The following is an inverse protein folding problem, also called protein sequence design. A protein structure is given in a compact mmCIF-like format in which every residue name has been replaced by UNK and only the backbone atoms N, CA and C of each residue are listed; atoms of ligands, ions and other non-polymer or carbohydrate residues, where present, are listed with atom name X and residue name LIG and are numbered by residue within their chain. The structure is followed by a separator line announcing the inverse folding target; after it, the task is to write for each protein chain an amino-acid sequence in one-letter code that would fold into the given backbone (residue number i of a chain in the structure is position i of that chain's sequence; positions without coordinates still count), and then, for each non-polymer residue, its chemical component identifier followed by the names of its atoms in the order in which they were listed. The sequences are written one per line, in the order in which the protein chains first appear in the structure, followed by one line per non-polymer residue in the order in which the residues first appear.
data_IF_101260018192
#
_entry.id   IF_101260018192
#
_cell.length_a   1.000
_cell.length_b   1.000
_cell.length_c   1.000
_cell.angle_alpha   90.00
_cell.angle_beta   90.00
_cell.angle_gamma   90.00
#
_symmetry.space_group_name_H-M   'P 1'
#
loop_
_entity.id
_entity.type
_entity.pdbx_description
1 polymer ?
#
# COMPACT_ATOMS: atom_id res chain seq x y z
N UNK A 1 -5.67 11.88 -2.03
CA UNK A 1 -5.06 11.30 -2.58
C UNK A 1 -5.13 10.98 -3.83
N UNK A 2 -5.76 10.72 -4.37
CA UNK A 2 -5.44 10.41 -5.67
C UNK A 2 -5.71 11.57 -6.27
N UNK A 3 -6.02 12.75 -6.58
CA UNK A 3 -6.22 13.85 -6.94
C UNK A 3 -4.84 14.78 -6.75
N UNK A 4 -4.27 14.60 -5.68
CA UNK A 4 -2.61 14.66 -5.65
C UNK A 4 -1.66 13.93 -6.42
N UNK A 5 -1.92 12.96 -6.26
CA UNK A 5 -1.02 11.58 -6.89
C UNK A 5 -1.01 12.65 -8.83
N UNK A 6 -2.42 12.55 -9.34
CA UNK A 6 -2.26 13.09 -10.30
C UNK A 6 -1.77 14.54 -10.00
N UNK A 7 -2.08 15.43 -9.30
CA UNK A 7 -1.48 16.89 -9.70
C UNK A 7 -0.09 16.57 -10.10
N UNK A 8 0.49 15.66 -8.51
CA UNK A 8 2.02 15.70 -8.84
C UNK A 8 2.42 14.93 -10.11
N UNK A 9 2.01 13.76 -10.66
CA UNK A 9 2.31 13.36 -11.92
C UNK A 9 2.26 14.15 -13.01
N UNK A 10 0.82 15.49 -13.18
CA UNK A 10 1.22 16.30 -14.03
C UNK A 10 1.79 17.41 -14.07
N UNK A 11 2.96 17.41 -12.89
CA UNK A 11 4.26 18.37 -12.55
C UNK A 11 5.18 17.47 -13.08
N UNK A 12 5.57 16.39 -13.08
CA UNK A 12 6.29 15.72 -13.00
C UNK A 12 6.30 13.77 -13.20
N UNK A 13 6.43 13.81 -14.54
CA UNK A 13 5.71 12.12 -14.65
C UNK A 13 6.73 11.09 -14.65
N UNK A 14 8.22 11.85 -14.05
CA UNK A 14 9.24 10.63 -13.73
C UNK A 14 8.77 10.15 -12.03
N UNK A 15 7.83 10.68 -11.89
CA UNK A 15 7.47 10.46 -9.99
C UNK A 15 7.37 9.48 -9.75
N UNK A 16 7.82 8.40 -9.01
CA UNK A 16 7.06 7.25 -7.96
C UNK A 16 6.57 7.90 -6.92
N UNK A 17 4.98 7.56 -6.79
CA UNK A 17 3.93 8.23 -6.00
C UNK A 17 3.64 6.36 -5.24
N UNK A 18 3.66 6.80 -4.01
CA UNK A 18 3.40 5.95 -2.59
C UNK A 18 2.31 6.28 -2.48
N UNK A 19 0.96 5.21 -1.94
CA UNK A 19 -0.50 5.60 -2.39
C UNK A 19 -0.40 4.86 -0.98
N UNK A 20 -0.38 5.60 0.15
CA UNK A 20 -0.93 4.93 1.95
C UNK A 20 -1.83 5.63 2.71
N UNK A 21 -2.88 6.10 2.04
CA UNK A 21 -4.07 6.47 2.43
C UNK A 21 -4.85 6.08 3.11
N UNK A 22 -5.23 4.69 3.28
CA UNK A 22 -6.26 3.82 3.53
C UNK A 22 -5.29 2.31 3.45
N UNK A 23 -6.08 1.56 4.55
CA UNK A 23 -5.90 0.07 4.42
C UNK A 23 -6.51 -0.66 3.20
N UNK A 24 -7.06 -0.10 1.94
CA UNK A 24 -7.45 -0.77 1.21
C UNK A 24 -7.84 -2.36 1.47
N UNK A 25 -8.86 -2.42 2.42
CA UNK A 25 -9.43 -3.72 2.98
C UNK A 25 -10.58 -3.96 1.25
N UNK A 26 -11.03 -3.12 0.61
CA UNK A 26 -12.17 -3.22 0.07
C UNK A 26 -11.91 -3.87 -1.39
N UNK A 27 -12.44 -4.50 -2.15
CA UNK A 27 -11.73 -4.58 -3.58
C UNK A 27 -12.12 -3.29 -4.45
N UNK A 28 -13.38 -2.44 -4.25
CA UNK A 28 -13.26 -1.42 -4.82
C UNK A 28 -12.38 -0.20 -4.49
N UNK A 29 -12.00 -0.01 -3.28
CA UNK A 29 -10.74 0.64 -2.90
C UNK A 29 -9.42 0.32 -3.85
N UNK A 30 -9.11 -1.10 -4.22
CA UNK A 30 -7.97 -1.08 -5.05
C UNK A 30 -8.58 -1.18 -6.48
N UNK A 31 -9.18 -1.08 -6.59
CA UNK A 31 -9.74 -0.96 -8.39
C UNK A 31 -9.84 0.40 -8.65
N UNK A 32 -10.23 1.45 -7.96
CA UNK A 32 -10.02 2.45 -8.03
C UNK A 32 -8.84 3.31 -8.20
N UNK A 33 -7.64 2.38 -7.11
CA UNK A 33 -6.38 2.96 -7.86
C UNK A 33 -5.66 2.33 -8.81
N UNK A 34 -6.47 1.36 -9.29
CA UNK A 34 -5.80 0.43 -10.65
C UNK A 34 -6.62 1.74 -11.66
N UNK A 35 -7.66 1.61 -12.06
CA UNK A 35 -7.97 2.70 -12.79
C UNK A 35 -7.79 3.97 -12.38
N UNK A 36 -7.20 4.64 -11.62
CA UNK A 36 -6.57 6.13 -11.87
C UNK A 36 -5.08 5.34 -12.64
N UNK A 37 -4.90 4.75 -12.26
CA UNK A 37 -3.23 4.89 -12.94
C UNK A 37 -3.62 4.40 -14.42
N UNK A 38 -4.62 3.64 -14.76
CA UNK A 38 -4.92 3.69 -16.13
C UNK A 38 -5.56 4.97 -16.76
N UNK A 39 -6.34 6.27 -15.77
CA UNK A 39 -6.57 7.09 -16.85
C UNK A 39 -5.57 8.13 -16.98
N UNK A 40 -3.95 8.15 -15.99
CA UNK A 40 -2.83 8.86 -15.87
C UNK A 40 -1.59 8.58 -16.59
N UNK A 41 -1.89 7.01 -17.28
CA UNK A 41 -0.89 6.50 -18.03
C UNK A 41 0.03 5.90 -17.34
N UNK A 42 0.02 5.58 -15.94
CA UNK A 42 1.13 5.31 -15.39
C UNK A 42 0.85 3.43 -15.06
N UNK A 43 2.22 2.72 -14.42
CA UNK A 43 2.49 1.88 -13.80
C UNK A 43 1.92 1.69 -12.97
N UNK A 44 1.52 0.80 -12.02
CA UNK A 44 1.01 0.16 -10.79
C UNK A 44 1.87 -1.01 -10.43
N UNK A 45 1.90 -1.00 -9.10
CA UNK A 45 2.23 -2.40 -8.32
C UNK A 45 1.93 -2.66 -6.94
N UNK A 46 1.69 -3.70 -6.53
CA UNK A 46 0.84 -3.59 -4.99
C UNK A 46 1.76 -4.39 -4.39
N UNK A 47 1.57 -4.05 -3.13
CA UNK A 47 2.43 -3.80 -2.02
C UNK A 47 2.21 -4.98 -0.67
N UNK A 48 1.18 -6.11 -0.18
CA UNK A 48 0.40 -6.28 1.00
C UNK A 48 1.28 -6.61 1.92
N UNK A 49 1.20 -5.27 2.80
CA UNK A 49 1.79 -5.80 4.11
C UNK A 49 1.11 -6.56 4.97
N UNK A 50 1.57 -7.86 5.71
CA UNK A 50 1.07 -8.22 6.40
C UNK A 50 1.56 -8.68 8.12
N UNK A 51 1.39 -8.82 9.00
CA UNK A 51 2.31 -9.15 10.41
C UNK A 51 0.97 -10.29 11.16
N UNK A 52 1.79 -10.96 11.89
CA UNK A 52 0.96 -11.57 12.62
C UNK A 52 -0.20 -10.54 13.33
N UNK A 53 -1.51 -11.18 14.58
CA UNK A 53 -2.25 -10.23 14.75
C UNK A 53 -1.76 -9.41 15.80
N UNK A 54 -1.01 -10.20 16.70
CA UNK A 54 -0.92 -10.02 18.14
C UNK A 54 0.77 -8.51 17.54
N UNK A 55 1.31 -8.54 16.80
CA UNK A 55 2.18 -7.41 16.30
C UNK A 55 1.46 -6.34 16.16
N UNK A 56 0.17 -6.60 15.06
CA UNK A 56 -0.71 -5.25 14.77
C UNK A 56 -1.17 -4.82 15.92
N UNK A 57 -1.72 -5.30 16.77
CA UNK A 57 -2.17 -4.99 18.20
C UNK A 57 -1.47 -4.12 19.14
N UNK A 58 -0.38 -4.83 19.44
CA UNK A 58 0.74 -3.78 19.75
C UNK A 58 1.51 -2.98 19.64
N UNK A 59 1.17 -2.62 17.98
CA UNK A 59 1.63 -1.81 17.45
C UNK A 59 0.92 -0.52 17.28
N UNK A 60 -0.49 -0.99 17.80
CA UNK A 60 -1.49 -0.05 18.14
C UNK A 60 -1.67 0.35 19.67
N UNK A 61 -1.55 -0.52 20.14
CA UNK A 61 -1.46 0.40 21.82
C UNK A 61 -0.30 1.07 22.32
N UNK A 62 1.33 0.64 21.77
CA UNK A 62 2.49 1.73 21.35
C UNK A 62 1.90 3.15 21.20
N UNK A 63 1.24 3.13 20.07
CA UNK A 63 0.83 4.48 19.37
C UNK A 63 -0.04 4.91 20.27
N UNK A 64 -1.25 4.26 20.59
CA UNK A 64 -2.07 5.08 21.48
C UNK A 64 -1.78 5.33 22.79
N UNK A 65 -0.63 5.43 23.48
CA UNK A 65 -0.06 5.63 24.27
C UNK A 65 1.01 6.68 24.18
N UNK A 66 1.54 6.97 22.94
CA UNK A 66 2.76 7.58 22.20
C UNK A 66 1.94 9.02 22.14
N UNK A 67 0.56 8.82 21.40
CA UNK A 67 -0.30 10.00 20.95
C UNK A 67 0.00 10.25 19.30
N UNK A 68 0.94 9.75 18.81
CA UNK A 68 1.39 9.41 17.52
C UNK A 68 0.34 9.32 16.08
N UNK A 69 -0.99 8.71 16.91
CA UNK A 69 -1.37 8.79 15.46
C UNK A 69 -2.45 10.17 15.18
N UNK A 70 -2.66 10.67 13.79
CA UNK A 70 -3.43 11.82 13.44
C UNK A 70 -4.60 11.14 13.47
N UNK A 71 -5.59 9.89 13.44
CA UNK A 71 -6.48 9.29 13.06
C UNK A 71 -6.60 8.99 14.13
N UNK A 72 -7.62 9.22 14.53
CA UNK A 72 -8.28 9.26 16.44
C UNK A 72 -9.09 8.06 16.47
N UNK A 73 -9.36 7.08 15.43
CA UNK A 73 -10.05 5.73 15.51
C UNK A 73 -9.13 4.68 15.39
N UNK A 74 -8.12 4.62 15.31
CA UNK A 74 -7.11 3.59 15.26
C UNK A 74 -7.03 2.77 16.65
N UNK A 75 -8.25 1.99 16.70
CA UNK A 75 -8.57 1.10 17.59
C UNK A 75 -8.44 -0.66 17.36
N UNK A 76 -8.37 -1.08 18.44
CA UNK A 76 -7.93 -2.83 18.18
C UNK A 76 -9.12 -3.20 17.57
N UNK A 77 -10.91 -2.54 18.22
CA UNK A 77 -11.60 -3.26 17.62
C UNK A 77 -12.11 -2.46 15.80
N UNK A 78 -11.67 -1.57 15.62
CA UNK A 78 -11.67 -1.32 14.53
C UNK A 78 -10.40 -2.02 13.09
N UNK A 79 -8.96 -2.54 13.81
CA UNK A 79 -8.58 -3.04 13.08
C UNK A 79 -9.23 -4.86 13.60
N UNK A 80 -9.99 -5.87 14.14
CA UNK A 80 -10.75 -6.39 13.72
C UNK A 80 -11.49 -6.47 12.83
N UNK A 81 -12.52 -5.09 12.90
CA UNK A 81 -13.47 -5.38 11.89
C UNK A 81 -12.79 -5.10 10.60
N UNK A 82 -11.94 -4.23 10.24
CA UNK A 82 -10.92 -4.07 8.77
C UNK A 82 -11.06 -5.80 8.74
N UNK A 83 -10.13 -6.50 9.25
CA UNK A 83 -9.81 -8.11 9.48
C UNK A 83 -10.78 -9.10 8.87
N UNK A 84 -12.06 -9.27 9.43
CA UNK A 84 -13.10 -9.87 9.41
C UNK A 84 -13.81 -9.28 8.39
N UNK A 85 -13.86 -8.60 7.20
CA UNK A 85 -14.01 -7.80 6.31
C UNK A 85 -13.38 -7.59 5.31
N UNK A 86 -11.76 -8.03 5.23
CA UNK A 86 -11.04 -8.25 4.22
C UNK A 86 -11.54 -9.21 3.42
N UNK A 87 -10.85 -8.05 1.74
CA UNK A 87 -11.77 -9.15 0.52
C UNK A 87 -10.72 -9.18 -0.34
N UNK A 88 -10.53 -10.45 -0.56
CA UNK A 88 -8.95 -11.15 -1.39
C UNK A 88 -8.58 -10.42 -2.49
N UNK A 89 -7.34 -10.46 -2.34
CA UNK A 89 -6.71 -9.43 -3.06
C UNK A 89 -6.24 -10.41 -4.57
N UNK A 90 -7.10 -10.39 -5.57
CA UNK A 90 -6.95 -11.36 -6.58
C UNK A 90 -5.69 -10.19 -7.90
N UNK A 91 -5.54 -9.90 -7.64
CA UNK A 91 -4.33 -8.68 -8.83
C UNK A 91 -3.13 -9.18 -8.10
N UNK A 92 -2.06 -9.03 -9.18
CA UNK A 92 -0.43 -9.53 -8.70
C UNK A 92 -0.15 -8.45 -7.81
N UNK A 93 0.38 -9.02 -6.77
CA UNK A 93 1.22 -8.05 -5.84
C UNK A 93 2.33 -8.88 -5.06
N UNK A 94 3.02 -7.90 -4.40
CA UNK A 94 4.17 -8.69 -3.59
C UNK A 94 3.05 -8.75 -2.36
N UNK A 95 3.78 -10.12 -1.29
CA UNK A 95 3.26 -10.10 0.08
C UNK A 95 4.35 -9.57 0.88
N UNK A 96 4.60 -8.60 1.99
CA UNK A 96 5.84 -8.34 2.50
C UNK A 96 5.14 -8.85 3.89
N UNK A 97 6.09 -9.17 4.93
CA UNK A 97 5.95 -9.99 6.31
C UNK A 97 6.72 -9.01 6.96
N UNK A 98 6.00 -7.78 7.63
CA UNK A 98 6.68 -6.59 8.26
C UNK A 98 7.04 -7.28 9.73
N UNK A 99 6.54 -8.08 10.26
CA UNK A 99 6.84 -8.94 11.75
C UNK A 99 8.90 -8.78 10.95
N UNK A 100 8.94 -9.37 9.83
CA UNK A 100 10.38 -9.37 9.49
C UNK A 100 11.25 -7.61 9.70
N UNK A 101 12.84 -7.87 9.58
CA UNK A 101 13.29 -6.37 9.25
C UNK A 101 12.85 -5.37 8.55
N UNK A 102 12.90 -4.27 8.83
CA UNK A 102 12.57 -3.07 8.09
C UNK A 102 13.79 -3.28 6.72
N UNK A 103 15.32 -3.44 7.14
CA UNK A 103 15.83 -3.35 6.02
C UNK A 103 15.41 -5.18 4.54
N UNK A 104 14.99 -5.94 5.23
CA UNK A 104 14.39 -6.87 4.45
C UNK A 104 13.08 -7.07 3.65
N UNK A 105 12.38 -6.08 4.73
CA UNK A 105 11.49 -5.76 3.83
C UNK A 105 11.40 -4.88 2.76
N UNK A 106 12.07 -3.66 2.82
CA UNK A 106 12.47 -3.02 2.39
C UNK A 106 13.16 -3.07 1.03
N UNK A 107 14.43 -3.81 0.58
CA UNK A 107 15.16 -4.75 0.02
C UNK A 107 13.79 -5.19 -1.14
N UNK A 108 13.46 -6.33 -0.41
CA UNK A 108 12.28 -7.14 -1.24
C UNK A 108 11.63 -6.21 -2.10
N UNK A 109 11.11 -5.47 -1.36
CA UNK A 109 9.66 -4.17 -2.25
C UNK A 109 10.86 -3.69 -3.18
N UNK A 110 11.92 -3.15 -3.04
CA UNK A 110 12.53 -2.52 -3.82
C UNK A 110 12.80 -3.12 -5.22
N UNK A 111 13.15 -4.29 -4.55
CA UNK A 111 13.24 -5.37 -6.61
C UNK A 111 12.01 -5.99 -7.00
N UNK A 112 11.04 -6.00 -6.01
CA UNK A 112 10.02 -6.21 -6.95
C UNK A 112 9.44 -4.61 -7.79
N UNK A 113 9.37 -3.69 -7.35
CA UNK A 113 9.13 -2.73 -7.92
C UNK A 113 10.24 -2.52 -9.19
N UNK A 114 11.58 -2.93 -9.10
CA UNK A 114 12.41 -2.69 -10.24
C UNK A 114 12.13 -3.30 -11.23
N UNK A 115 11.77 -5.28 -10.94
CA UNK A 115 11.31 -5.88 -11.93
C UNK A 115 10.09 -5.56 -12.78
N UNK A 116 9.52 -4.97 -11.66
CA UNK A 116 7.76 -4.35 -11.99
C UNK A 116 7.48 -3.08 -13.24
N UNK A 117 8.94 -1.99 -13.16
CA UNK A 117 8.95 -1.04 -14.00
C UNK A 117 9.87 -1.60 -15.43
N UNK A 118 10.97 -2.66 -14.90
CA UNK A 118 11.85 -3.06 -15.89
C UNK A 118 10.71 -4.00 -17.21
N UNK A 119 10.09 -3.92 -16.92
CA UNK A 119 9.13 -5.22 -17.54
C UNK A 119 8.12 -4.03 -18.33
N UNK A 120 7.63 -3.15 -18.18
CA UNK A 120 6.99 -1.90 -18.82
C UNK A 120 7.65 -1.18 -19.85
N UNK A 121 9.02 -0.88 -19.66
CA UNK A 121 10.14 0.19 -20.67
C UNK A 121 10.26 -1.37 -21.85
N UNK A 122 10.29 -2.59 -21.50
CA UNK A 122 10.40 -3.68 -22.72
C UNK A 122 9.19 -3.53 -23.87
N UNK A 123 7.95 -3.28 -23.06
CA UNK A 123 6.53 -3.32 -24.06
C UNK A 123 6.40 -2.14 -24.81
N UNK A 124 6.89 -1.59 -24.68
CA UNK A 124 6.54 -0.52 -25.67
C UNK A 124 8.11 0.19 -26.55
N UNK A 125 9.05 -0.95 -26.66
CA UNK A 125 10.07 -0.80 -27.84
C UNK A 125 10.21 -1.63 -29.06
#
# INVERSE_FOLDING_TARGET
MLQTAAYLLAKDDSLHVLLDGRTFSRRYQRERAIDFCSQVGAAWAMLECVCEEQTALERLAKAAAEGTHPAANRTPELYREIRKTWEPIDCPKLVIDTDASLESCAERALSYLRERSGHIARRTG
#
